data_IF_000511343500
#
_entry.id   IF_000511343500
#
_cell.length_a   1.000
_cell.length_b   1.000
_cell.length_c   1.000
_cell.angle_alpha   90.00
_cell.angle_beta   90.00
_cell.angle_gamma   90.00
#
_symmetry.space_group_name_H-M   'P 1'
#
loop_
_entity.id
_entity.type
_entity.pdbx_description
1 polymer ?
#
# COMPACT_ATOMS: atom_id res chain seq x y z
N UNK A 1 42.31 -9.16 -44.65
CA UNK A 1 40.97 -8.60 -45.07
C UNK A 1 40.28 -8.90 -43.58
N UNK A 2 40.22 -10.36 -42.87
CA UNK A 2 40.10 -10.55 -41.69
C UNK A 2 40.12 -9.80 -40.63
N UNK A 3 41.41 -9.01 -40.65
CA UNK A 3 41.42 -8.31 -39.19
C UNK A 3 40.73 -7.11 -38.73
N UNK A 4 40.23 -6.18 -40.23
CA UNK A 4 39.42 -5.02 -40.00
C UNK A 4 38.02 -5.18 -39.61
N UNK A 5 37.68 -6.23 -40.22
CA UNK A 5 36.04 -6.45 -39.54
C UNK A 5 35.76 -6.58 -38.03
N UNK A 6 36.82 -7.11 -37.75
CA UNK A 6 36.41 -7.45 -35.86
C UNK A 6 36.58 -5.99 -35.45
N UNK A 7 37.66 -5.03 -35.86
CA UNK A 7 37.31 -4.09 -34.98
C UNK A 7 36.28 -2.86 -34.96
N UNK A 8 36.08 -2.93 -36.70
CA UNK A 8 34.71 -2.31 -36.62
C UNK A 8 33.29 -3.11 -35.89
N UNK A 9 32.81 -3.98 -35.32
CA UNK A 9 32.49 -4.88 -34.59
C UNK A 9 32.66 -4.32 -33.09
N UNK A 10 33.77 -4.31 -32.88
CA UNK A 10 34.01 -3.46 -30.91
C UNK A 10 33.75 -2.31 -31.02
N UNK A 11 34.00 -1.53 -32.38
CA UNK A 11 33.50 -0.10 -31.83
C UNK A 11 32.54 0.24 -31.91
N UNK A 12 31.52 -0.59 -32.71
CA UNK A 12 30.14 -0.69 -32.46
C UNK A 12 29.51 -1.00 -31.70
N UNK A 13 30.11 -1.81 -31.12
CA UNK A 13 29.57 -2.52 -29.58
C UNK A 13 29.96 -1.74 -28.30
N UNK A 14 30.78 -1.37 -28.31
CA UNK A 14 30.94 -0.30 -27.40
C UNK A 14 30.59 1.50 -27.58
N UNK A 15 29.69 2.08 -28.89
CA UNK A 15 29.30 2.94 -29.16
C UNK A 15 27.47 2.64 -28.91
N UNK A 16 27.31 1.35 -29.19
CA UNK A 16 25.70 0.88 -28.75
C UNK A 16 26.01 0.78 -27.00
N UNK A 17 27.11 0.24 -26.38
CA UNK A 17 26.66 0.53 -24.90
C UNK A 17 27.12 1.71 -24.09
N UNK A 18 27.96 2.44 -24.63
CA UNK A 18 27.63 3.99 -24.25
C UNK A 18 26.45 4.67 -24.59
N UNK A 19 26.01 4.45 -25.98
CA UNK A 19 24.41 5.18 -26.01
C UNK A 19 23.51 4.52 -24.95
N UNK A 20 23.61 3.39 -24.30
CA UNK A 20 22.48 2.94 -23.58
C UNK A 20 22.41 3.42 -22.57
N UNK A 21 23.89 3.52 -21.88
CA UNK A 21 24.40 4.44 -20.76
C UNK A 21 24.30 6.09 -20.36
N UNK A 22 23.89 6.70 -21.65
CA UNK A 22 23.54 8.30 -22.04
C UNK A 22 22.26 8.28 -22.38
N UNK A 23 21.47 7.23 -21.96
CA UNK A 23 19.64 7.21 -22.08
C UNK A 23 18.87 7.38 -21.27
N UNK A 24 19.95 6.71 -20.08
CA UNK A 24 19.43 7.40 -18.60
C UNK A 24 19.74 8.72 -18.27
N UNK A 25 18.42 9.54 -18.61
CA UNK A 25 17.82 10.24 -18.24
C UNK A 25 18.23 10.78 -16.94
N UNK A 26 19.14 11.72 -16.48
CA UNK A 26 18.87 12.22 -15.03
C UNK A 26 17.51 12.65 -14.74
N UNK A 27 16.43 11.75 -14.75
CA UNK A 27 14.91 12.88 -14.38
C UNK A 27 15.50 13.75 -13.07
N UNK A 28 15.14 14.75 -13.30
CA UNK A 28 15.34 15.82 -12.37
C UNK A 28 14.04 16.14 -11.72
N UNK A 29 13.89 15.14 -10.81
CA UNK A 29 12.72 15.26 -9.71
C UNK A 29 12.70 16.21 -8.76
N UNK A 30 12.09 16.51 -8.86
CA UNK A 30 11.87 18.02 -7.33
C UNK A 30 12.18 17.39 -6.27
N UNK A 31 12.69 17.61 -5.60
CA UNK A 31 13.72 17.47 -3.82
C UNK A 31 12.10 17.43 -2.77
N UNK A 32 11.11 18.24 -3.71
CA UNK A 32 9.90 18.68 -2.19
C UNK A 32 9.22 18.88 -3.14
N UNK A 33 7.64 18.45 -2.83
CA UNK A 33 6.45 18.41 -3.49
C UNK A 33 5.10 19.20 -2.13
N UNK A 34 4.77 20.09 -2.21
CA UNK A 34 4.11 20.52 -1.48
C UNK A 34 2.21 19.86 -1.33
N UNK A 35 1.94 19.24 -0.63
CA UNK A 35 0.38 18.37 -0.96
C UNK A 35 -0.38 19.55 -0.88
N UNK A 36 -0.23 20.24 -0.71
CA UNK A 36 -1.22 21.33 0.33
C UNK A 36 -2.41 21.04 1.65
N UNK A 37 -2.86 21.53 2.06
CA UNK A 37 -3.87 21.59 3.26
C UNK A 37 -5.41 21.26 2.09
N UNK A 38 -5.42 19.87 3.15
CA UNK A 38 -6.63 19.26 2.83
C UNK A 38 -7.88 18.53 4.22
N UNK A 39 -8.77 18.87 3.90
CA UNK A 39 -9.90 18.70 5.35
C UNK A 39 -10.57 17.36 5.37
N UNK A 40 -9.73 16.47 4.94
CA UNK A 40 -10.13 15.08 4.74
C UNK A 40 -8.86 14.24 5.47
N UNK A 41 -8.39 14.64 7.12
CA UNK A 41 -7.67 14.04 7.78
C UNK A 41 -5.82 14.45 7.80
N UNK A 42 -5.33 13.48 7.60
CA UNK A 42 -4.06 13.59 7.17
C UNK A 42 -3.75 12.41 5.95
N UNK A 43 -2.12 13.60 5.12
CA UNK A 43 -1.61 12.18 4.42
C UNK A 43 -1.48 10.59 5.27
N UNK A 44 -1.96 9.69 4.58
CA UNK A 44 -1.82 8.36 4.85
C UNK A 44 -0.68 7.60 3.82
N UNK A 45 -0.46 7.67 3.11
CA UNK A 45 0.15 7.36 1.50
C UNK A 45 0.72 7.91 0.66
N UNK A 46 1.28 7.94 0.00
CA UNK A 46 1.77 8.40 -1.44
C UNK A 46 1.86 7.51 -2.75
N UNK A 47 1.35 7.64 -3.46
CA UNK A 47 2.35 6.86 -4.67
C UNK A 47 2.78 7.61 -5.77
N UNK A 48 3.23 6.92 -6.45
CA UNK A 48 4.09 7.76 -7.88
C UNK A 48 4.14 7.10 -9.20
N UNK A 49 3.62 8.24 -9.98
CA UNK A 49 3.84 7.49 -11.78
C UNK A 49 4.90 8.36 -12.20
N UNK A 50 6.43 8.08 -11.96
CA UNK A 50 7.56 8.73 -12.36
C UNK A 50 7.43 8.66 -13.68
N UNK A 51 7.03 8.17 -14.50
CA UNK A 51 6.78 8.03 -16.26
C UNK A 51 5.91 9.31 -16.62
N UNK A 52 4.85 9.39 -16.27
CA UNK A 52 3.84 10.40 -16.59
C UNK A 52 4.13 11.44 -15.41
N UNK A 53 4.83 11.52 -14.44
CA UNK A 53 5.05 12.30 -13.91
C UNK A 53 3.97 13.26 -12.51
N UNK A 54 3.32 12.27 -12.22
CA UNK A 54 1.98 12.21 -11.15
C UNK A 54 2.29 11.85 -9.65
N UNK A 55 1.67 12.68 -8.56
CA UNK A 55 1.32 12.09 -7.30
C UNK A 55 0.06 11.90 -6.84
N UNK A 56 0.23 10.36 -6.08
CA UNK A 56 -1.28 10.50 -5.25
C UNK A 56 -1.02 10.52 -4.11
N UNK A 57 -1.85 11.39 -3.44
CA UNK A 57 -1.70 11.35 -1.76
C UNK A 57 -3.08 10.55 -1.36
N UNK A 58 -3.18 9.59 -0.76
CA UNK A 58 -4.20 9.51 0.21
C UNK A 58 -4.42 10.16 1.62
N UNK A 59 -5.57 10.71 1.85
CA UNK A 59 -6.30 11.30 3.03
C UNK A 59 -7.12 10.09 3.90
N UNK A 60 -7.60 10.48 4.61
CA UNK A 60 -8.08 9.35 5.74
C UNK A 60 -9.26 8.98 5.02
N UNK A 61 -10.22 10.07 4.10
CA UNK A 61 -11.30 9.78 2.89
C UNK A 61 -11.51 10.14 1.72
N UNK A 62 -10.24 10.68 1.09
CA UNK A 62 -10.38 11.19 0.14
C UNK A 62 -8.33 10.70 -1.16
N UNK A 63 -8.97 10.87 -2.36
CA UNK A 63 -7.46 10.38 -2.90
C UNK A 63 -7.10 12.05 -3.79
N UNK A 64 -6.33 12.50 -3.59
CA UNK A 64 -5.69 13.86 -4.40
C UNK A 64 -4.31 13.30 -5.48
N UNK A 65 -5.02 13.35 -6.61
CA UNK A 65 -3.53 13.47 -7.95
C UNK A 65 -3.51 14.87 -8.21
N UNK A 66 -1.90 15.07 -7.93
CA UNK A 66 -0.90 16.10 -8.36
C UNK A 66 -0.35 15.63 -9.72
N UNK A 67 0.81 16.83 -10.30
CA UNK A 67 1.99 16.98 -11.00
C UNK A 67 2.96 16.86 -10.00
N UNK A 68 4.00 16.56 -10.21
CA UNK A 68 5.65 16.90 -9.79
C UNK A 68 5.75 18.26 -9.33
N UNK A 69 4.78 19.15 -9.90
CA UNK A 69 4.91 20.75 -9.26
C UNK A 69 4.29 20.95 -7.64
N UNK A 70 3.30 19.87 -7.58
CA UNK A 70 2.32 20.22 -6.92
C UNK A 70 0.93 20.35 -7.31
N UNK A 71 0.98 21.03 -8.50
CA UNK A 71 0.12 21.51 -8.79
C UNK A 71 -1.95 20.61 -8.88
N UNK A 72 -2.88 20.44 -8.50
CA UNK A 72 -4.21 19.99 -8.49
C UNK A 72 -4.25 19.03 -9.73
N UNK A 73 -4.42 18.00 -9.89
CA UNK A 73 -5.29 17.29 -11.08
C UNK A 73 -6.35 17.10 -11.36
N UNK A 74 -7.07 16.35 -10.10
CA UNK A 74 -7.82 16.13 -9.91
C UNK A 74 -7.73 15.07 -8.31
N UNK A 75 -9.42 15.08 -7.59
CA UNK A 75 -9.78 14.50 -6.13
C UNK A 75 -10.39 13.50 -6.36
N UNK A 76 -10.73 12.25 -5.68
CA UNK A 76 -11.50 11.75 -5.14
C UNK A 76 -12.20 11.81 -3.89
N UNK A 77 -13.29 11.71 -3.72
CA UNK A 77 -13.91 12.01 -2.19
C UNK A 77 -15.70 11.00 -2.08
N UNK A 78 -16.24 11.20 -0.69
CA UNK A 78 -16.87 10.39 -0.65
C UNK A 78 -16.65 8.77 -0.21
N UNK A 79 -15.76 8.83 0.47
CA UNK A 79 -15.46 7.66 1.12
C UNK A 79 -15.46 7.68 2.29
N UNK A 80 -16.32 6.85 3.73
CA UNK A 80 -16.84 6.59 4.26
C UNK A 80 -15.82 5.30 4.96
N UNK A 81 -14.73 4.90 4.75
CA UNK A 81 -13.75 4.32 5.47
C UNK A 81 -12.46 5.11 5.43
N UNK A 82 -11.61 4.45 6.26
CA UNK A 82 -10.24 4.50 5.98
C UNK A 82 -9.29 4.15 4.65
N UNK A 83 -9.23 5.34 4.23
CA UNK A 83 -7.79 4.89 2.86
C UNK A 83 -6.98 5.08 3.63
N UNK A 84 -5.57 4.19 3.45
CA UNK A 84 -4.79 4.22 4.18
C UNK A 84 -3.52 4.09 3.35
N UNK A 85 -2.55 3.29 3.54
CA UNK A 85 -1.00 3.35 2.71
C UNK A 85 -2.03 3.19 0.94
N UNK A 86 -0.67 3.32 -0.45
CA UNK A 86 -1.40 3.35 -1.45
C UNK A 86 0.48 3.14 -2.34
N UNK A 87 0.12 1.68 -3.67
CA UNK A 87 1.10 2.06 -4.39
C UNK A 87 0.48 2.03 -6.19
N UNK A 88 1.59 2.23 -6.47
CA UNK A 88 1.04 2.70 -8.49
C UNK A 88 1.73 1.26 -8.92
N UNK A 89 0.76 0.59 -9.71
CA UNK A 89 1.37 -0.46 -10.20
C UNK A 89 1.35 0.17 -11.96
N UNK A 90 2.75 -0.50 -12.31
CA UNK A 90 3.16 0.31 -13.82
C UNK A 90 2.62 -0.53 -14.83
N UNK A 91 1.91 -1.82 -14.50
CA UNK A 91 1.84 -2.86 -15.17
C UNK A 91 0.63 -2.65 -15.53
N UNK A 92 -0.66 -1.62 -14.88
CA UNK A 92 -1.86 -1.62 -15.50
C UNK A 92 -2.06 -0.08 -15.10
N UNK A 93 -1.37 0.90 -15.12
CA UNK A 93 -1.18 2.06 -14.78
C UNK A 93 -2.10 2.61 -13.87
N UNK A 94 -2.73 1.64 -12.71
CA UNK A 94 -3.95 2.21 -11.64
C UNK A 94 -2.63 1.87 -10.53
N UNK A 95 -3.87 2.95 -9.35
CA UNK A 95 -3.32 2.84 -7.78
C UNK A 95 -4.09 1.96 -7.42
N UNK A 96 -3.23 1.24 -6.35
CA UNK A 96 -3.99 0.19 -5.14
C UNK A 96 -3.74 0.98 -3.68
N UNK A 97 -4.96 0.75 -3.06
CA UNK A 97 -4.28 1.30 -1.65
C UNK A 97 -5.87 0.12 -0.74
N UNK A 98 -4.99 0.23 0.32
CA UNK A 98 -5.63 -0.12 1.88
C UNK A 98 -6.72 0.54 1.86
N UNK A 99 -8.23 0.27 1.82
CA UNK A 99 -9.53 0.88 2.46
C UNK A 99 -10.38 -0.28 3.41
N UNK A 100 -10.74 0.84 4.60
CA UNK A 100 -11.24 0.00 5.52
C UNK A 100 -12.22 0.10 6.45
N UNK A 101 -13.64 -0.49 6.74
CA UNK A 101 -14.25 -0.11 7.22
C UNK A 101 -14.84 -0.77 8.92
N UNK A 102 -14.43 -0.06 9.60
CA UNK A 102 -14.38 -0.81 11.37
C UNK A 102 -15.84 0.02 12.13
N UNK A 103 -16.52 -0.81 12.63
CA UNK A 103 -17.35 -0.11 13.83
C UNK A 103 -16.52 -0.14 15.17
N UNK A 104 -15.17 0.73 15.16
CA UNK A 104 -14.45 1.15 16.40
C UNK A 104 -14.57 2.83 16.48
N UNK A 105 -13.49 3.09 16.77
CA UNK A 105 -13.14 4.82 17.68
C UNK A 105 -13.09 5.12 16.34
N UNK A 106 -12.28 4.80 15.17
CA UNK A 106 -11.59 5.09 13.94
C UNK A 106 -12.85 5.52 13.19
N UNK A 107 -13.36 4.10 12.50
CA UNK A 107 -14.66 3.93 11.77
C UNK A 107 -15.62 5.22 12.57
N UNK A 108 -16.11 5.21 13.71
CA UNK A 108 -17.14 6.27 14.24
C UNK A 108 -16.62 7.82 14.05
N UNK A 109 -15.31 7.92 14.20
CA UNK A 109 -14.66 9.46 14.18
C UNK A 109 -14.56 9.96 12.18
N UNK A 110 -14.94 9.24 11.43
CA UNK A 110 -14.98 8.93 9.90
C UNK A 110 -16.08 9.67 9.74
N UNK A 111 -17.13 9.10 10.25
CA UNK A 111 -18.51 8.77 10.29
C UNK A 111 -18.74 10.69 10.35
N UNK A 112 -18.58 10.80 11.73
CA UNK A 112 -18.72 11.99 12.04
C UNK A 112 -17.51 13.20 11.41
N UNK A 113 -16.71 13.08 11.08
CA UNK A 113 -16.19 14.09 9.62
C UNK A 113 -17.00 13.96 8.73
N UNK A 114 -17.34 12.89 8.23
CA UNK A 114 -18.21 12.73 6.65
C UNK A 114 -19.40 13.10 7.20
N UNK A 115 -19.91 13.31 8.18
CA UNK A 115 -21.16 13.87 8.53
C UNK A 115 -22.47 12.64 8.13
N UNK A 116 -21.96 11.77 7.90
CA UNK A 116 -22.93 10.41 7.79
C UNK A 116 -23.18 9.61 8.84
N UNK A 117 -24.50 9.36 8.70
CA UNK A 117 -25.08 8.14 9.47
C UNK A 117 -25.71 6.81 9.29
N UNK A 118 -24.82 6.55 8.05
CA UNK A 118 -24.65 5.26 7.44
C UNK A 118 -24.50 4.32 8.20
N UNK A 119 -25.36 2.93 8.47
CA UNK A 119 -24.53 1.88 9.34
C UNK A 119 -23.36 0.84 8.05
N UNK A 120 -22.13 1.22 8.20
CA UNK A 120 -21.34 0.35 8.14
C UNK A 120 -21.24 -1.08 8.70
N UNK A 121 -20.69 -1.95 7.36
CA UNK A 121 -20.30 -3.27 8.44
C UNK A 121 -18.72 -2.74 8.33
N UNK A 122 -18.41 -3.46 9.52
CA UNK A 122 -17.03 -4.35 9.66
C UNK A 122 -16.12 -4.96 7.62
N UNK A 123 -15.62 -4.16 7.30
CA UNK A 123 -15.04 -4.96 5.83
C UNK A 123 -14.03 -4.23 4.85
N UNK A 124 -12.70 -4.85 5.07
CA UNK A 124 -11.68 -4.36 3.96
C UNK A 124 -11.09 -5.24 2.89
N UNK A 125 -10.74 -4.29 2.61
CA UNK A 125 -10.57 -4.13 0.81
C UNK A 125 -9.36 -3.68 0.73
N UNK A 126 -8.78 -4.14 -1.21
CA UNK A 126 -8.10 -2.97 -1.60
C UNK A 126 -8.54 -2.03 -2.58
N UNK A 127 -8.97 -1.03 -2.20
CA UNK A 127 -9.27 0.42 -3.42
C UNK A 127 -8.55 0.50 -4.41
N UNK A 128 -9.11 0.41 -5.72
CA UNK A 128 -8.21 0.41 -7.28
C UNK A 128 -9.09 1.39 -8.09
N UNK A 129 -8.28 2.51 -8.23
CA UNK A 129 -7.92 3.72 -8.70
C UNK A 129 -8.11 3.56 -10.29
N UNK A 130 -8.88 4.01 -11.36
CA UNK A 130 -8.25 4.46 -12.78
C UNK A 130 -7.89 5.75 -13.02
N UNK A 131 -7.04 5.64 -12.29
CA UNK A 131 -6.30 7.14 -12.12
C UNK A 131 -5.72 8.03 -13.52
N UNK A 132 -6.05 7.09 -14.21
CA UNK A 132 -6.79 8.23 -15.98
C UNK A 132 -7.60 9.11 -15.92
N UNK A 133 -8.84 8.04 -15.02
CA UNK A 133 -10.01 8.97 -15.15
C UNK A 133 -10.08 10.34 -14.23
N UNK A 134 -9.22 10.13 -13.33
CA UNK A 134 -9.82 11.43 -12.08
C UNK A 134 -8.66 12.63 -12.81
N UNK A 135 -9.48 13.47 -13.33
CA UNK A 135 -9.68 14.74 -14.13
C UNK A 135 -9.94 15.70 -13.65
N UNK A 136 -11.01 15.92 -12.38
CA UNK A 136 -11.50 17.16 -11.46
C UNK A 136 -11.46 16.70 -10.75
N UNK A 137 -11.71 18.23 -9.63
CA UNK A 137 -11.84 18.01 -8.17
C UNK A 137 -13.13 17.31 -7.85
N UNK A 138 -13.15 16.61 -6.57
CA UNK A 138 -14.57 16.05 -5.95
C UNK A 138 -15.28 15.29 -6.77
N UNK A 139 -14.48 14.16 -7.41
CA UNK A 139 -15.10 12.96 -8.25
C UNK A 139 -15.77 12.40 -6.84
N UNK A 140 -16.88 11.66 -7.17
CA UNK A 140 -17.29 10.82 -6.38
C UNK A 140 -16.67 9.33 -6.50
N UNK A 141 -16.35 8.60 -5.86
CA UNK A 141 -16.14 7.69 -5.18
C UNK A 141 -16.88 6.10 -5.45
N UNK A 142 -18.22 6.43 -5.53
CA UNK A 142 -19.05 5.63 -6.11
C UNK A 142 -19.83 5.77 -7.45
N UNK A 143 -19.95 6.51 -7.85
CA UNK A 143 -21.25 7.06 -8.71
C UNK A 143 -20.19 7.07 -9.92
N UNK A 144 -18.72 7.90 -9.87
CA UNK A 144 -18.11 8.26 -10.96
C UNK A 144 -17.80 7.17 -11.81
N UNK A 145 -17.23 6.25 -11.46
CA UNK A 145 -16.77 4.74 -12.05
C UNK A 145 -15.39 4.95 -11.88
N UNK A 146 -14.67 5.92 -10.93
CA UNK A 146 -13.00 5.50 -11.03
C UNK A 146 -12.86 4.40 -10.32
N UNK A 147 -13.24 3.70 -9.61
CA UNK A 147 -13.14 3.27 -8.53
C UNK A 147 -13.66 1.96 -8.41
N UNK A 148 -12.83 0.73 -8.29
CA UNK A 148 -12.99 -1.00 -8.03
C UNK A 148 -12.67 -1.10 -6.46
N UNK A 149 -13.11 -2.24 -5.89
CA UNK A 149 -12.19 -2.77 -5.00
C UNK A 149 -12.51 -3.97 -4.94
N UNK A 150 -11.24 -4.77 -4.28
CA UNK A 150 -11.77 -6.50 -3.67
C UNK A 150 -11.32 -6.74 -2.19
N UNK A 151 -12.55 -7.10 -1.83
CA UNK A 151 -12.24 -7.78 -0.80
C UNK A 151 -11.66 -8.60 -0.25
N UNK A 152 -11.21 -8.24 1.19
CA UNK A 152 -10.00 -9.04 1.77
C UNK A 152 -10.91 -10.26 2.71
N UNK A 153 -11.06 -11.11 3.10
CA UNK A 153 -12.05 -12.18 3.87
C UNK A 153 -10.63 -12.60 4.88
N UNK A 154 -9.39 -12.89 4.43
CA UNK A 154 -9.12 -13.44 5.72
C UNK A 154 -8.47 -11.52 6.72
N UNK A 155 -8.56 -10.47 6.84
CA UNK A 155 -8.30 -9.65 7.42
C UNK A 155 -9.65 -9.40 8.24
N UNK A 156 -10.73 -9.78 7.64
CA UNK A 156 -11.91 -9.66 8.82
C UNK A 156 -11.95 -11.00 9.36
N UNK A 157 -11.88 -11.73 9.10
CA UNK A 157 -11.56 -13.13 10.10
C UNK A 157 -10.49 -12.92 11.09
N UNK A 158 -9.27 -12.42 11.14
CA UNK A 158 -8.25 -12.10 11.67
C UNK A 158 -8.83 -10.93 13.35
N UNK A 159 -9.12 -10.03 11.87
CA UNK A 159 -10.23 -8.94 12.85
C UNK A 159 -11.33 -9.09 13.96
N UNK A 160 -12.19 -9.81 13.82
CA UNK A 160 -13.39 -10.54 14.09
C UNK A 160 -12.97 -11.84 14.92
N UNK A 161 -11.66 -12.99 15.24
CA UNK A 161 -11.32 -13.68 15.77
C UNK A 161 -11.46 -13.07 17.30
N UNK A 162 -11.85 -14.58 17.87
CA UNK A 162 -11.32 -14.35 19.51
C UNK A 162 -10.30 -15.78 19.76
N UNK A 163 -9.44 -15.35 20.28
CA UNK A 163 -8.19 -16.62 20.33
C UNK A 163 -7.78 -16.17 21.50
N UNK A 164 -6.94 -17.62 21.87
CA UNK A 164 -7.10 -17.58 24.06
C UNK A 164 -5.23 -17.21 23.53
N UNK A 165 -4.84 -16.24 24.31
CA UNK A 165 -3.73 -15.80 24.76
C UNK A 165 -3.65 -16.10 26.24
N UNK A 166 -2.55 -17.31 26.49
CA UNK A 166 -1.79 -16.78 28.11
C UNK A 166 -3.12 -17.24 28.94
N UNK A 167 -3.85 -18.32 28.66
CA UNK A 167 -5.51 -18.60 29.23
C UNK A 167 -6.40 -17.83 29.07
N UNK A 168 -6.01 -16.54 28.74
CA UNK A 168 -7.38 -15.69 28.17
C UNK A 168 -7.80 -15.52 27.05
N UNK A 169 -9.33 -15.25 26.87
CA UNK A 169 -9.72 -14.78 25.82
C UNK A 169 -9.37 -13.65 25.21
N UNK A 170 -8.80 -12.76 23.96
CA UNK A 170 -8.41 -11.83 23.84
C UNK A 170 -9.04 -11.96 21.88
N UNK A 171 -9.59 -10.59 22.07
CA UNK A 171 -10.52 -10.39 20.88
C UNK A 171 -8.94 -9.91 19.48
N UNK A 172 -9.13 -10.30 18.44
CA UNK A 172 -8.51 -9.49 17.18
C UNK A 172 -6.83 -10.69 17.13
N UNK A 173 -7.23 -11.34 16.54
CA UNK A 173 -6.00 -12.49 16.63
C UNK A 173 -4.89 -11.76 15.83
N UNK A 174 -3.47 -12.02 16.03
CA UNK A 174 -2.14 -11.24 15.82
C UNK A 174 -2.43 -9.97 16.51
N UNK A 175 -3.49 -9.45 17.05
CA UNK A 175 -3.69 -7.87 17.45
C UNK A 175 -4.38 -7.27 16.05
N UNK A 176 -4.73 -7.66 14.72
CA UNK A 176 -5.18 -7.28 13.74
C UNK A 176 -6.42 -6.12 14.02
N UNK A 177 -5.80 -4.77 13.78
CA UNK A 177 -6.42 -3.61 13.85
C UNK A 177 -7.37 -3.49 12.39
N UNK A 178 -7.09 -3.87 11.35
CA UNK A 178 -7.18 -3.58 9.86
C UNK A 178 -5.83 -3.99 9.17
N UNK A 179 -5.73 -3.39 7.95
CA UNK A 179 -4.84 -2.74 6.90
C UNK A 179 -4.28 -1.48 7.23
N UNK A 180 -2.70 -1.42 6.82
CA UNK A 180 -2.52 -0.11 6.31
C UNK A 180 -1.58 0.22 5.23
N UNK A 181 -0.42 -0.25 5.18
CA UNK A 181 0.68 -0.45 4.52
C UNK A 181 0.39 -1.19 3.30
N UNK A 182 0.81 -0.91 1.82
CA UNK A 182 0.54 -1.28 0.13
C UNK A 182 1.96 -1.01 -0.28
N UNK A 183 2.20 -2.09 -0.57
CA UNK A 183 3.09 -1.91 -2.26
C UNK A 183 3.20 -2.67 -2.51
N UNK A 184 4.10 -2.79 -4.04
CA UNK A 184 3.63 -3.80 -4.75
C UNK A 184 5.28 -4.32 -5.03
N UNK A 185 5.69 -5.28 -4.64
CA UNK A 185 7.28 -6.27 -4.67
C UNK A 185 6.98 -7.65 -5.14
N UNK A 186 8.02 -8.51 -5.37
CA UNK A 186 8.73 -9.57 -5.28
C UNK A 186 7.98 -10.65 -4.19
N UNK A 187 8.09 -11.83 -5.05
CA UNK A 187 7.58 -12.78 -3.79
C UNK A 187 8.49 -12.82 -2.96
N UNK A 188 8.32 -12.90 -1.62
CA UNK A 188 9.52 -12.69 -0.19
C UNK A 188 10.34 -13.57 -0.71
N UNK A 189 11.65 -13.13 -0.38
CA UNK A 189 12.89 -14.29 -0.30
C UNK A 189 13.37 -14.29 -1.70
N UNK A 190 12.80 -13.75 -3.17
CA UNK A 190 12.60 -13.65 -4.07
C UNK A 190 13.18 -12.18 -4.60
N UNK A 191 14.84 -12.30 -5.51
CA UNK A 191 15.37 -10.94 -5.83
C UNK A 191 14.87 -10.13 -7.68
N UNK A 192 13.45 -10.04 -7.28
CA UNK A 192 12.87 -9.38 -8.56
C UNK A 192 12.03 -10.22 -9.24
N UNK A 193 11.52 -10.37 -10.40
CA UNK A 193 10.36 -11.09 -10.90
C UNK A 193 9.31 -11.15 -10.89
N UNK A 194 8.17 -11.45 -11.08
CA UNK A 194 6.80 -11.10 -10.80
C UNK A 194 6.33 -10.52 -9.56
N UNK A 195 5.66 -9.46 -10.03
CA UNK A 195 5.16 -8.45 -9.03
C UNK A 195 3.92 -8.82 -8.11
N UNK A 196 3.98 -8.39 -6.97
CA UNK A 196 2.66 -9.02 -6.32
C UNK A 196 2.31 -7.63 -5.11
N UNK A 197 1.02 -7.93 -5.03
CA UNK A 197 0.16 -6.78 -4.14
C UNK A 197 0.87 -6.81 -2.58
N UNK A 198 1.16 -6.60 -1.67
CA UNK A 198 1.53 -7.13 -0.52
C UNK A 198 0.70 -5.74 0.68
N UNK A 199 -0.29 -5.90 0.86
CA UNK A 199 -0.40 -5.45 2.18
C UNK A 199 -0.88 -5.97 3.89
N UNK A 200 -0.47 -5.17 4.83
CA UNK A 200 -0.01 -5.22 5.89
C UNK A 200 -1.24 -5.29 6.61
N UNK A 201 -1.22 -5.80 8.05
CA UNK A 201 -2.12 -5.40 9.27
C UNK A 201 -1.47 -3.80 9.99
N UNK A 202 -2.69 -3.03 10.00
CA UNK A 202 -2.34 -2.28 11.40
C UNK A 202 -2.98 -3.33 12.60
N UNK A 203 -1.85 -2.90 13.80
CA UNK A 203 -2.01 -3.43 14.84
C UNK A 203 -2.22 -2.75 16.05
N UNK A 204 -3.20 -3.40 17.03
CA UNK A 204 -3.86 -3.15 18.19
C UNK A 204 -1.99 -2.61 19.57
N UNK A 205 -2.21 -1.48 19.73
CA UNK A 205 -0.56 -1.15 20.23
C UNK A 205 -1.52 -1.75 22.11
N UNK A 206 -1.59 -2.80 22.30
CA UNK A 206 -1.72 -3.33 23.94
C UNK A 206 -0.32 -4.33 24.06
N UNK A 207 1.02 -3.71 25.19
CA UNK A 207 1.66 -3.98 26.03
C UNK A 207 1.68 -4.88 26.67
N UNK A 208 0.50 -5.91 26.60
CA UNK A 208 0.02 -6.61 27.57
C UNK A 208 0.00 -8.04 26.58
N UNK A 209 -0.38 -7.79 25.37
CA UNK A 209 -0.20 -9.01 24.76
C UNK A 209 1.19 -9.47 24.33
N UNK A 210 1.22 -10.95 23.89
CA UNK A 210 2.55 -11.69 23.34
C UNK A 210 2.42 -11.98 21.92
N UNK A 211 1.47 -11.64 21.19
CA UNK A 211 1.28 -12.14 20.09
C UNK A 211 1.07 -11.15 18.77
N UNK A 212 1.51 -9.92 19.22
CA UNK A 212 1.27 -8.68 18.14
C UNK A 212 2.81 -7.78 17.72
N UNK A 213 4.24 -8.97 18.28
CA UNK A 213 5.29 -8.57 18.11
C UNK A 213 5.63 -8.31 16.54
N UNK A 214 4.93 -9.28 15.77
CA UNK A 214 5.32 -9.40 14.42
C UNK A 214 4.36 -8.28 13.59
N UNK A 215 5.09 -8.29 12.42
CA UNK A 215 3.90 -7.56 11.42
C UNK A 215 3.64 -8.13 10.84
N UNK A 216 2.35 -8.57 10.19
CA UNK A 216 1.95 -9.66 9.39
C UNK A 216 2.08 -8.92 7.88
N UNK A 217 2.27 -9.37 7.05
CA UNK A 217 2.23 -9.12 5.70
C UNK A 217 1.54 -10.21 4.62
N UNK A 218 0.59 -9.67 4.09
CA UNK A 218 -0.22 -10.72 3.08
C UNK A 218 -0.15 -10.39 1.71
N UNK A 219 0.60 -11.21 1.25
CA UNK A 219 0.74 -11.16 -0.53
C UNK A 219 0.16 -11.60 -1.56
N UNK A 220 -0.61 -11.26 -2.48
CA UNK A 220 -1.68 -11.65 -3.51
C UNK A 220 -0.92 -11.28 -4.86
N UNK A 221 -1.40 -12.61 -5.68
CA UNK A 221 -1.10 -12.45 -7.09
C UNK A 221 -2.15 -11.99 -7.67
N UNK A 222 -2.03 -10.48 -8.38
CA UNK A 222 -3.39 -10.23 -9.01
C UNK A 222 -3.50 -9.99 -10.04
N UNK A 223 -3.05 -11.06 -10.87
CA UNK A 223 -3.44 -10.91 -12.24
C UNK A 223 -4.81 -11.70 -12.44
N UNK A 224 -5.47 -12.30 -12.07
CA UNK A 224 -6.84 -12.59 -12.12
C UNK A 224 -7.97 -11.67 -11.66
N UNK A 225 -7.36 -11.05 -10.55
CA UNK A 225 -7.91 -10.04 -9.65
C UNK A 225 -9.56 -9.26 -10.41
N UNK A 226 -9.02 -8.91 -11.57
CA UNK A 226 -10.53 -8.18 -12.64
C UNK A 226 -11.82 -9.31 -12.58
N UNK A 227 -12.11 -10.60 -12.01
CA UNK A 227 -12.99 -11.12 -11.44
C UNK A 227 -13.65 -10.75 -10.32
N UNK A 228 -12.43 -10.58 -9.44
CA UNK A 228 -13.44 -9.95 -8.15
C UNK A 228 -13.47 -8.18 -7.80
N UNK A 229 -12.77 -7.76 -8.81
CA UNK A 229 -13.59 -6.52 -9.05
C UNK A 229 -14.79 -5.80 -9.29
N UNK A 230 -15.37 -4.69 -8.19
CA UNK A 230 -16.53 -4.53 -8.41
C UNK A 230 -16.61 -3.08 -7.49
N UNK A 231 -17.54 -2.25 -8.91
CA UNK A 231 -17.74 -1.08 -7.97
C UNK A 231 -18.40 -1.21 -6.58
N UNK A 232 -17.49 -0.07 -5.52
CA UNK A 232 -17.94 0.34 -3.81
C UNK A 232 -19.56 0.58 -3.71
N UNK A 233 -20.08 -0.05 -3.15
CA UNK A 233 -21.51 0.75 -2.81
C UNK A 233 -21.50 0.42 -1.16
N UNK A 234 -21.28 1.44 -0.42
CA UNK A 234 -21.05 1.58 0.79
C UNK A 234 -22.59 1.46 1.48
N UNK A 235 -23.77 1.20 0.74
CA UNK A 235 -25.01 0.79 1.40
C UNK A 235 -25.10 -0.75 1.77
N UNK A 236 -24.66 -1.04 0.46
CA UNK A 236 -24.33 -3.09 0.27
C UNK A 236 -23.02 -3.43 -0.06
N UNK A 237 -21.93 -3.49 1.00
CA UNK A 237 -20.89 -3.84 0.92
C UNK A 237 -20.67 -4.85 0.15
N UNK A 238 -19.92 -5.51 -0.62
CA UNK A 238 -19.75 -6.74 -1.36
C UNK A 238 -18.69 -7.33 -0.43
N UNK A 239 -18.40 -8.76 -1.14
CA UNK A 239 -18.11 -9.81 -0.79
C UNK A 239 -16.87 -10.34 -1.12
N UNK A 240 -16.76 -9.72 -2.76
CA UNK A 240 -16.13 -10.71 -3.74
C UNK A 240 -14.84 -9.97 -3.75
N UNK A 241 -13.74 -11.32 -3.52
CA UNK A 241 -13.07 -11.27 -3.09
C UNK A 241 -11.89 -12.52 -3.49
N UNK A 242 -10.17 -12.91 -3.05
CA UNK A 242 -9.44 -13.96 -3.24
C UNK A 242 -10.48 -14.68 -1.75
N UNK A 243 -9.86 -16.33 -1.43
CA UNK A 243 -10.23 -16.63 -0.60
C UNK A 243 -9.38 -16.23 0.21
N UNK A 244 -8.24 -15.92 0.30
CA UNK A 244 -6.79 -16.59 1.19
C UNK A 244 -5.69 -15.57 0.52
N UNK A 245 -4.55 -14.92 0.52
CA UNK A 245 -3.70 -14.42 0.38
C UNK A 245 -2.77 -15.37 -0.34
N UNK A 246 -1.71 -15.60 -1.46
CA UNK A 246 -1.37 -16.38 -1.90
C UNK A 246 0.58 -16.43 -1.09
N UNK A 247 0.43 -15.84 0.14
CA UNK A 247 1.33 -16.09 1.10
C UNK A 247 1.26 -14.77 2.53
N UNK A 248 1.43 -15.47 3.42
CA UNK A 248 1.28 -14.72 4.77
C UNK A 248 2.95 -15.33 5.54
N UNK A 249 3.33 -13.65 5.80
CA UNK A 249 4.86 -13.38 6.54
C UNK A 249 4.91 -13.02 7.59
N UNK A 250 5.40 -13.34 8.74
CA UNK A 250 5.84 -12.44 9.84
C UNK A 250 7.27 -11.27 9.95
N UNK A 251 7.37 -10.23 10.11
CA UNK A 251 8.58 -9.23 10.29
C UNK A 251 8.36 -9.30 11.96
N UNK A 252 9.38 -9.43 12.33
CA UNK A 252 9.48 -9.20 13.69
C UNK A 252 9.79 -7.84 14.12
N UNK A 253 9.01 -6.67 14.73
CA UNK A 253 9.94 -5.69 15.02
C UNK A 253 9.35 -4.94 16.40
N UNK A 254 8.71 -5.74 17.46
CA UNK A 254 8.64 -5.95 18.83
C UNK A 254 7.10 -5.27 18.86
N UNK A 255 6.44 -5.17 19.91
CA UNK A 255 5.24 -4.55 20.30
C UNK A 255 5.01 -2.93 19.62
N UNK A 256 4.96 -3.03 18.41
CA UNK A 256 4.72 -0.86 17.78
C UNK A 256 2.97 -0.69 18.06
N UNK A 257 3.19 0.51 17.80
CA UNK A 257 2.00 1.32 17.89
C UNK A 257 1.39 1.03 16.67
N UNK A 258 0.06 0.98 16.45
CA UNK A 258 -0.34 1.10 15.06
C UNK A 258 -0.04 0.08 14.14
N UNK A 259 1.00 -0.89 14.05
CA UNK A 259 1.52 -1.78 13.47
C UNK A 259 2.60 -0.96 11.76
N UNK A 260 2.51 -1.65 10.84
CA UNK A 260 3.13 -1.11 9.77
C UNK A 260 1.91 -0.50 8.99
N UNK A 261 1.85 1.14 8.93
CA UNK A 261 1.48 2.57 8.34
C UNK A 261 1.33 2.44 6.70
N UNK A 262 2.81 2.88 6.13
CA UNK A 262 3.48 2.59 5.17
C UNK A 262 4.27 1.53 4.73
N UNK A 263 4.25 0.87 3.29
CA UNK A 263 5.21 0.03 2.95
C UNK A 263 5.61 0.43 1.53
N UNK A 264 7.14 0.10 1.02
CA UNK A 264 7.92 0.96 -0.37
C UNK A 264 8.67 -0.75 -0.38
N UNK A 265 8.29 -1.02 -1.85
CA UNK A 265 9.96 -1.68 -2.35
C UNK A 265 10.83 -1.12 -3.28
N UNK A 266 11.94 -1.30 -2.70
CA UNK A 266 13.43 -0.47 -3.83
C UNK A 266 13.66 -1.30 -4.58
N UNK A 267 13.05 -1.17 -6.00
CA UNK A 267 13.75 -2.08 -7.00
C UNK A 267 15.39 -2.14 -7.45
N UNK A 268 15.93 -0.94 -6.47
CA UNK A 268 17.60 -0.67 -6.70
C UNK A 268 18.02 -1.54 -5.98
N UNK A 269 17.89 -1.75 -4.83
CA UNK A 269 18.00 -2.65 -3.60
C UNK A 269 17.61 -3.98 -3.56
N UNK A 270 16.39 -3.76 -3.84
CA UNK A 270 15.35 -5.21 -3.62
C UNK A 270 15.42 -5.28 -2.15
N UNK A 271 15.41 -3.88 -1.32
CA UNK A 271 14.74 -4.38 -0.19
C UNK A 271 13.36 -3.83 -0.06
N UNK A 272 12.91 -4.07 1.14
CA UNK A 272 11.83 -3.40 1.27
C UNK A 272 11.83 -2.43 2.41
N UNK A 273 10.75 -1.37 2.69
CA UNK A 273 10.65 -0.69 3.79
C UNK A 273 9.63 -0.86 4.12
N UNK A 274 9.32 -1.14 5.82
CA UNK A 274 8.30 -1.14 6.49
C UNK A 274 8.34 0.43 7.55
N UNK A 275 7.55 1.18 7.56
CA UNK A 275 7.00 2.62 8.60
C UNK A 275 6.42 2.16 9.56
N UNK A 276 6.74 2.05 10.48
CA UNK A 276 5.90 1.38 11.88
C UNK A 276 6.37 2.94 12.84
N UNK A 277 5.30 2.71 13.81
CA UNK A 277 5.72 3.66 14.87
C UNK A 277 5.82 2.92 16.20
N UNK A 278 6.68 3.45 16.89
CA UNK A 278 7.42 3.19 17.93
C UNK A 278 6.26 2.56 18.98
N UNK A 279 6.48 1.58 19.32
CA UNK A 279 5.69 1.24 20.61
C UNK A 279 6.88 0.97 22.24
N UNK A 280 5.85 0.44 23.19
CA UNK A 280 6.76 0.65 24.02
C UNK A 280 7.53 -0.32 24.79
N UNK A 281 7.82 -1.39 23.59
CA UNK A 281 9.12 -2.34 23.52
C UNK A 281 9.62 -2.37 22.32
N UNK A 282 9.29 -1.39 21.25
CA UNK A 282 10.08 -1.66 20.29
C UNK A 282 11.35 -0.87 19.91
N UNK A 283 12.83 -1.24 19.56
CA UNK A 283 13.97 -0.75 19.81
C UNK A 283 13.92 0.53 18.42
N UNK A 284 14.47 1.67 18.68
CA UNK A 284 14.08 2.76 17.60
C UNK A 284 15.65 2.27 16.47
N UNK A 285 14.97 2.37 15.42
CA UNK A 285 16.07 1.98 14.05
C UNK A 285 16.16 3.76 13.70
N UNK A 286 17.36 3.97 13.40
CA UNK A 286 17.50 6.02 13.45
C UNK A 286 18.37 5.64 12.40
N UNK A 287 19.24 4.68 11.56
CA UNK A 287 19.79 4.66 10.52
C UNK A 287 19.75 3.22 9.91
N UNK A 288 19.73 3.52 8.57
CA UNK A 288 19.66 2.60 7.86
C UNK A 288 21.15 1.48 7.78
N UNK A 289 22.40 1.69 8.37
CA UNK A 289 22.96 1.06 8.39
C UNK A 289 23.07 0.39 10.21
N UNK A 290 22.11 0.54 10.98
CA UNK A 290 21.49 0.06 12.35
C UNK A 290 20.45 -1.09 11.81
N UNK A 291 19.58 -0.81 10.92
CA UNK A 291 18.62 -2.13 10.74
C UNK A 291 19.31 -3.46 10.64
N UNK A 292 19.08 -4.27 11.61
CA UNK A 292 19.35 -5.41 11.73
C UNK A 292 18.72 -6.07 10.76
N UNK A 293 19.26 -6.96 10.10
CA UNK A 293 19.17 -7.77 8.88
C UNK A 293 17.42 -8.60 9.04
N UNK A 294 16.69 -8.23 9.17
CA UNK A 294 15.39 -8.56 8.84
C UNK A 294 15.40 -9.49 8.61
N UNK A 295 15.41 -11.12 8.85
CA UNK A 295 15.14 -11.84 8.10
C UNK A 295 13.45 -12.59 8.13
N UNK A 296 13.06 -12.45 6.85
CA UNK A 296 11.07 -12.72 7.27
C UNK A 296 11.29 -14.28 7.49
N UNK A 297 10.37 -14.61 8.42
CA UNK A 297 10.52 -16.35 8.18
C UNK A 297 9.01 -16.49 7.69
N UNK A 298 8.81 -17.40 6.79
CA UNK A 298 7.30 -18.30 6.13
C UNK A 298 6.53 -18.64 6.91
N UNK A 299 5.50 -17.93 7.55
CA UNK A 299 4.77 -19.01 8.40
C UNK A 299 4.13 -20.14 7.92
#
# INVERSE_FOLDING_TARGET
MKRFFNLSIIVALLIGATLSALAQGTHNYPTTIESGPYKAGHIQGIAVDTERGYVYYSYTTQLIKTDLKGNVIGSVKGLLGHLGDMDFNKEDGRVYGSLEYKNDAIGKGIMQMEKSSKKLQNAFYIAIFDVDRITRLDMDAEKDGIMTTVYLPTVLEDYLAKVELDGKQVEHRLGCSGIDGVSFGPKFGKKGGKMYLTTTYGVYSDTKRTDNDYQVLLQYDIKDWHKYERTLSQDNMHTYGPEKPDGQYFAYTGNTTYGVQNMEYDPYTGDIFLAVYEGASSERIYSYEDAPNSRFTPG
#
